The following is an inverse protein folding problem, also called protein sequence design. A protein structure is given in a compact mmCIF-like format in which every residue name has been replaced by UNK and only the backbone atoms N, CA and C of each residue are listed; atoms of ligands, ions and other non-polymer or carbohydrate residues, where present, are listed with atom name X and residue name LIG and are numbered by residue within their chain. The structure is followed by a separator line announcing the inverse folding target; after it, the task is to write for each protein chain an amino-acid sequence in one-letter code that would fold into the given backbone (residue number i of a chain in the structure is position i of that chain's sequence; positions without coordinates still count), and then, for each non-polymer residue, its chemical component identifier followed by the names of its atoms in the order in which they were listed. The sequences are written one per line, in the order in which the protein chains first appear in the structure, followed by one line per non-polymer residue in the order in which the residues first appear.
data_IF_123089396290
#
_entry.id   IF_123089396290
#
_cell.length_a   1.000
_cell.length_b   1.000
_cell.length_c   1.000
_cell.angle_alpha   90.00
_cell.angle_beta   90.00
_cell.angle_gamma   90.00
#
_symmetry.space_group_name_H-M   'P 1'
#
loop_
_entity.id
_entity.type
_entity.pdbx_description
1 polymer ?
#
# COMPACT_ATOMS: atom_id res chain seq x y z
N UNK A 1 0.62 -10.84 -22.26
CA UNK A 1 1.51 -11.59 -22.01
C UNK A 1 1.55 -11.57 -20.30
N UNK A 2 1.19 -11.82 -19.90
CA UNK A 2 1.31 -11.90 -17.90
C UNK A 2 2.76 -12.47 -18.24
N UNK A 3 3.72 -11.47 -17.99
CA UNK A 3 5.19 -12.20 -17.44
C UNK A 3 4.93 -13.56 -16.44
N UNK A 4 5.10 -14.65 -16.29
CA UNK A 4 5.75 -15.50 -14.88
C UNK A 4 6.04 -14.12 -14.11
N UNK A 5 5.12 -13.71 -13.12
CA UNK A 5 5.25 -12.94 -12.24
C UNK A 5 6.33 -13.98 -10.65
N UNK A 6 7.50 -13.51 -10.50
CA UNK A 6 8.00 -13.70 -9.93
C UNK A 6 7.66 -13.80 -8.84
N UNK A 7 7.96 -14.71 -7.66
CA UNK A 7 7.26 -15.09 -6.15
C UNK A 7 7.45 -13.85 -5.05
N UNK A 8 8.21 -12.30 -5.50
CA UNK A 8 8.00 -11.52 -4.92
C UNK A 8 7.10 -10.62 -5.45
N UNK A 9 6.99 -10.72 -6.71
CA UNK A 9 5.77 -9.54 -6.89
C UNK A 9 4.15 -9.39 -6.03
N UNK A 10 4.30 -8.15 -6.37
CA UNK A 10 2.89 -7.14 -5.92
C UNK A 10 2.16 -6.17 -6.73
N UNK A 11 0.95 -6.48 -6.69
CA UNK A 11 0.06 -5.40 -7.83
C UNK A 11 -0.42 -4.26 -6.98
N UNK A 12 -0.37 -3.59 -5.77
CA UNK A 12 -0.61 -2.88 -5.58
C UNK A 12 0.16 -1.66 -5.70
N UNK A 13 1.72 -1.61 -5.87
CA UNK A 13 2.53 -0.42 -6.31
C UNK A 13 2.29 0.19 -7.58
N UNK A 14 1.53 -0.94 -8.10
CA UNK A 14 1.39 -0.17 -9.80
C UNK A 14 0.05 0.55 -9.84
N UNK A 15 -1.06 0.24 -9.10
CA UNK A 15 -2.70 0.77 -9.26
C UNK A 15 -2.67 1.55 -8.05
N UNK A 16 -2.38 1.32 -6.62
CA UNK A 16 -3.14 2.40 -5.98
C UNK A 16 -2.30 2.78 -4.86
N UNK A 17 -2.41 3.60 -3.96
CA UNK A 17 -2.12 4.17 -2.52
C UNK A 17 -2.66 4.33 -1.63
N UNK A 18 -2.34 3.61 -0.35
CA UNK A 18 -3.12 4.05 0.53
C UNK A 18 -2.36 5.41 1.41
N UNK A 19 -3.92 5.83 2.08
CA UNK A 19 -3.24 7.27 2.78
C UNK A 19 -3.95 7.14 4.36
N UNK A 20 -3.60 7.18 4.84
CA UNK A 20 -3.97 7.60 6.60
C UNK A 20 -3.37 8.80 7.29
N UNK A 21 -5.08 9.27 7.60
CA UNK A 21 -5.11 10.16 9.00
C UNK A 21 -5.04 9.70 10.07
N UNK A 22 -3.63 10.50 10.75
CA UNK A 22 -3.47 9.99 12.24
C UNK A 22 -4.04 10.83 13.51
N UNK A 23 -4.05 12.25 13.03
CA UNK A 23 -4.17 13.27 13.94
C UNK A 23 -5.53 14.49 13.32
N UNK A 24 -6.30 13.99 12.42
CA UNK A 24 -7.27 14.96 11.94
C UNK A 24 -6.49 16.14 9.96
N UNK A 25 -5.24 15.37 10.11
CA UNK A 25 -4.54 16.46 9.24
C UNK A 25 -4.90 15.18 8.11
N UNK A 26 -5.33 16.01 6.76
CA UNK A 26 -5.47 14.87 6.06
C UNK A 26 -3.76 14.45 5.13
N UNK A 27 -3.95 12.93 5.17
CA UNK A 27 -2.92 12.35 4.30
C UNK A 27 -1.37 12.64 4.88
N UNK A 28 -1.37 12.34 6.66
CA UNK A 28 -0.01 12.56 6.96
C UNK A 28 1.03 11.30 6.94
N UNK A 29 0.44 10.08 6.34
CA UNK A 29 1.17 9.02 5.45
C UNK A 29 0.38 8.58 4.31
N UNK A 30 1.02 8.55 3.85
CA UNK A 30 1.11 7.91 2.23
C UNK A 30 1.94 6.59 2.01
N UNK A 31 1.25 5.47 1.51
CA UNK A 31 2.16 4.07 1.39
C UNK A 31 1.72 3.73 0.06
N UNK A 32 2.26 2.80 -0.51
CA UNK A 32 2.33 1.57 -1.63
C UNK A 32 0.71 0.76 -1.45
N UNK A 33 0.63 0.76 -0.16
CA UNK A 33 -0.42 -0.59 0.22
C UNK A 33 -0.51 -0.25 2.16
N UNK A 34 -2.03 -0.53 2.26
CA UNK A 34 -2.56 -0.41 3.74
C UNK A 34 -1.83 -1.35 4.67
N UNK A 35 -1.04 -2.05 4.77
CA UNK A 35 -0.34 -2.86 5.40
C UNK A 35 1.29 -2.39 5.61
N UNK A 36 1.63 -1.41 4.90
CA UNK A 36 2.61 -0.51 5.16
C UNK A 36 2.35 0.47 5.85
N UNK A 37 0.96 1.09 6.30
CA UNK A 37 0.37 1.79 7.15
C UNK A 37 0.46 1.79 9.03
N UNK A 38 0.55 0.09 9.05
CA UNK A 38 0.22 -0.42 10.37
C UNK A 38 1.44 -0.43 11.19
N UNK A 39 2.58 -0.55 10.18
CA UNK A 39 3.76 -0.60 11.21
C UNK A 39 4.68 0.45 11.31
N UNK A 40 5.47 0.28 12.23
CA UNK A 40 6.43 1.92 12.21
C UNK A 40 7.18 1.94 11.20
N UNK A 41 7.17 2.51 10.03
CA UNK A 41 7.46 2.41 8.65
C UNK A 41 8.61 3.26 8.75
N UNK A 42 9.82 2.47 8.95
CA UNK A 42 11.35 3.03 8.99
C UNK A 42 11.52 3.68 7.80
N UNK A 43 10.27 3.82 6.45
CA UNK A 43 10.81 4.71 5.51
C UNK A 43 10.08 6.12 5.90
N UNK A 44 10.75 7.29 5.69
CA UNK A 44 10.48 8.84 5.69
C UNK A 44 10.33 9.22 4.41
N UNK A 45 10.26 8.15 3.32
CA UNK A 45 9.75 8.27 1.81
C UNK A 45 8.41 8.40 1.63
N UNK A 46 7.66 8.33 2.51
CA UNK A 46 6.32 8.30 2.30
C UNK A 46 5.47 9.13 3.21
N UNK A 47 6.30 9.94 4.22
CA UNK A 47 5.38 11.11 4.90
C UNK A 47 5.50 12.38 3.91
N UNK A 48 3.92 12.40 3.66
CA UNK A 48 3.66 13.95 3.39
C UNK A 48 4.32 15.07 4.06
N UNK A 49 4.87 15.66 3.18
CA UNK A 49 5.30 16.97 3.49
C UNK A 49 4.32 18.30 3.25
N UNK A 50 3.21 17.74 3.18
CA UNK A 50 1.67 18.63 2.85
C UNK A 50 1.88 19.74 1.19
N UNK A 51 3.07 19.27 0.60
CA UNK A 51 2.97 19.96 -0.79
C UNK A 51 3.51 19.35 -1.96
N UNK A 52 2.86 17.51 -1.53
CA UNK A 52 2.97 16.35 -2.93
C UNK A 52 1.52 16.35 -3.30
N UNK A 53 1.09 16.25 -4.22
CA UNK A 53 -0.08 15.34 -4.71
C UNK A 53 0.17 13.72 -4.67
N UNK A 54 -0.99 13.55 -4.51
CA UNK A 54 -1.24 11.65 -5.08
C UNK A 54 -0.39 11.37 -6.25
N UNK A 55 -0.76 11.73 -7.44
CA UNK A 55 0.81 11.54 -8.21
C UNK A 55 1.83 11.37 -8.56
N UNK A 56 2.19 12.64 -7.66
CA UNK A 56 3.69 12.95 -7.62
C UNK A 56 3.47 12.06 -6.68
N UNK A 57 3.75 11.27 -5.28
CA UNK A 57 3.96 10.09 -4.71
C UNK A 57 3.90 9.34 -5.84
N UNK A 58 2.74 8.62 -5.88
CA UNK A 58 2.88 7.66 -7.25
C UNK A 58 3.89 7.67 -7.86
N UNK A 59 4.08 8.68 -8.59
CA UNK A 59 5.40 8.43 -9.72
C UNK A 59 6.66 8.46 -8.94
N UNK A 60 6.66 9.12 -7.82
CA UNK A 60 8.11 9.08 -7.14
C UNK A 60 9.49 8.40 -7.43
N UNK A 61 10.71 8.90 -6.68
CA UNK A 61 11.74 7.91 -7.08
C UNK A 61 11.53 7.05 -5.95
N UNK A 62 11.29 7.01 -5.10
CA UNK A 62 11.06 5.63 -4.16
C UNK A 62 10.28 4.69 -4.93
N UNK A 63 9.20 4.74 -5.28
CA UNK A 63 7.92 4.16 -5.52
C UNK A 63 8.30 3.28 -6.95
N UNK A 64 9.19 4.16 -7.85
CA UNK A 64 9.68 3.80 -9.19
C UNK A 64 10.25 2.51 -8.52
N UNK A 65 11.75 2.31 -7.74
CA UNK A 65 12.43 2.25 -7.10
C UNK A 65 11.98 0.30 -6.52
N UNK A 66 10.92 0.69 -5.57
CA UNK A 66 10.05 -0.29 -5.22
C UNK A 66 9.65 -1.09 -6.27
N UNK A 67 8.44 -0.77 -7.02
CA UNK A 67 8.16 -1.22 -8.57
C UNK A 67 9.47 -1.92 -9.06
N UNK A 68 10.19 -1.36 -9.70
CA UNK A 68 11.53 -2.06 -10.01
C UNK A 68 12.23 -3.71 -9.30
N UNK A 69 12.75 -3.18 -7.90
CA UNK A 69 12.81 -4.10 -7.24
C UNK A 69 11.85 -5.51 -7.46
N UNK A 70 10.43 -5.40 -6.87
CA UNK A 70 9.98 -6.36 -7.47
C UNK A 70 9.64 -7.14 -8.24
N UNK A 71 9.79 -6.63 -9.80
CA UNK A 71 9.89 -7.35 -10.84
C UNK A 71 10.94 -8.10 -11.30
N UNK A 72 12.29 -7.40 -10.52
CA UNK A 72 13.34 -8.06 -10.27
C UNK A 72 13.51 -9.14 -9.37
N UNK A 73 12.08 -9.68 -8.77
CA UNK A 73 12.15 -10.89 -7.96
C UNK A 73 12.75 -10.25 -5.99
N UNK A 74 13.18 -9.00 -6.15
CA UNK A 74 13.75 -8.50 -4.99
C UNK A 74 12.27 -8.68 -3.76
N UNK A 75 13.09 -8.71 -2.07
CA UNK A 75 12.05 -8.64 -1.41
C UNK A 75 12.50 -7.45 -0.81
N UNK A 76 11.67 -6.50 -1.06
CA UNK A 76 11.85 -5.10 0.05
C UNK A 76 11.67 -4.85 0.91
N UNK A 77 12.39 -4.52 2.05
CA UNK A 77 12.45 -4.32 3.88
C UNK A 77 11.31 -3.72 4.12
N UNK A 78 10.40 -2.78 3.26
CA UNK A 78 9.22 -2.25 3.47
C UNK A 78 8.15 -3.11 3.41
N UNK A 79 7.73 -3.79 2.55
CA UNK A 79 7.01 -5.50 2.38
C UNK A 79 7.48 -6.04 3.53
N UNK A 80 8.05 -5.87 4.81
CA UNK A 80 8.13 -7.28 5.47
C UNK A 80 7.36 -7.93 5.96
N UNK A 81 6.29 -6.89 6.93
CA UNK A 81 5.41 -7.86 6.93
C UNK A 81 4.86 -8.70 6.67
N UNK A 82 4.72 -8.52 4.95
CA UNK A 82 4.09 -9.59 3.85
C UNK A 82 4.69 -10.90 4.20
N UNK A 83 6.34 -10.53 3.94
CA UNK A 83 6.81 -11.79 4.09
C UNK A 83 7.38 -12.31 5.14
N UNK A 84 6.66 -12.12 6.12
CA UNK A 84 7.10 -12.19 7.60
C UNK A 84 5.61 -13.51 7.94
N UNK A 85 4.42 -12.83 7.49
CA UNK A 85 3.24 -13.52 7.23
C UNK A 85 3.35 -14.55 6.19
N UNK A 86 3.99 -14.55 5.74
CA UNK A 86 3.87 -15.44 4.30
C UNK A 86 4.79 -16.76 5.12
N UNK A 87 5.27 -16.39 5.96
CA UNK A 87 6.56 -17.71 6.30
C UNK A 87 5.82 -18.35 7.19
N UNK A 88 5.04 -17.74 8.45
CA UNK A 88 4.23 -18.42 9.00
C UNK A 88 3.12 -18.96 8.98
N UNK A 89 2.41 -17.91 8.31
CA UNK A 89 1.09 -18.17 7.79
C UNK A 89 1.13 -18.89 6.79
N UNK A 90 1.56 -18.48 5.81
CA UNK A 90 1.10 -18.81 4.19
C UNK A 90 0.39 -17.95 3.58
N UNK A 91 -0.11 -16.65 3.91
CA UNK A 91 -0.66 -15.84 4.02
C UNK A 91 -0.12 -14.00 4.07
N UNK A 92 -0.41 -13.73 2.62
CA UNK A 92 -0.65 -12.25 2.98
C UNK A 92 -1.36 -11.30 2.29
N UNK A 93 -1.94 -9.83 2.09
CA UNK A 93 -2.33 -9.45 1.26
C UNK A 93 -1.79 -9.50 -0.20
N UNK A 94 -0.27 -9.44 -0.02
CA UNK A 94 0.17 -8.99 -1.08
C UNK A 94 -0.16 -10.40 -2.25
N UNK A 95 -0.50 -11.94 -2.29
CA UNK A 95 -0.70 -12.80 -2.61
C UNK A 95 -2.31 -12.53 -2.99
N UNK A 96 -2.90 -12.01 -2.69
CA UNK A 96 -4.41 -11.70 -3.24
C UNK A 96 -4.36 -10.30 -4.08
N UNK A 97 -3.24 -9.31 -4.01
CA UNK A 97 -3.30 -7.91 -4.76
C UNK A 97 -3.76 -7.52 -5.79
N UNK A 98 -3.56 -9.01 -6.94
CA UNK A 98 -4.50 -9.36 -8.30
C UNK A 98 -6.06 -9.24 -8.33
N UNK A 99 -6.81 -9.47 -7.00
CA UNK A 99 -8.12 -10.03 -6.28
C UNK A 99 -8.60 -8.66 -6.64
N UNK A 100 -7.73 -7.46 -5.83
CA UNK A 100 -8.17 -6.46 -5.28
C UNK A 100 -8.06 -5.13 -6.39
N UNK A 101 -7.65 -5.55 -7.62
CA UNK A 101 -7.49 -4.87 -8.75
C UNK A 101 -8.63 -4.48 -9.16
N UNK A 102 -9.40 -3.50 -9.73
CA UNK A 102 -10.43 -3.21 -10.60
C UNK A 102 -10.75 -3.68 -12.13
N UNK A 103 -11.70 -4.71 -12.24
CA UNK A 103 -12.15 -5.70 -13.12
C UNK A 103 -11.65 -4.57 -14.72
N UNK A 104 -12.19 -3.47 -14.77
CA UNK A 104 -11.83 -2.78 -15.66
C UNK A 104 -10.29 -2.36 -16.04
N UNK A 105 -9.65 -2.43 -15.56
CA UNK A 105 -7.97 -2.31 -15.24
C UNK A 105 -7.35 -2.91 -16.30
N UNK A 106 -6.96 -2.32 -17.11
CA UNK A 106 -6.17 -3.12 -18.37
C UNK A 106 -4.57 -3.04 -18.26
N UNK A 107 -3.83 -3.93 -16.94
CA UNK A 107 -2.97 -4.19 -15.97
C UNK A 107 -1.52 -3.63 -16.69
N UNK A 108 -1.00 -2.98 -16.54
CA UNK A 108 0.35 -2.54 -17.44
C UNK A 108 1.87 -2.27 -16.75
N UNK A 109 2.92 -3.40 -16.56
CA UNK A 109 3.75 -3.20 -15.21
C UNK A 109 4.55 -1.87 -16.03
N UNK A 110 4.80 -2.02 -17.07
CA UNK A 110 5.77 -0.75 -17.79
C UNK A 110 5.05 0.63 -17.82
N UNK A 111 3.94 0.43 -17.88
CA UNK A 111 2.97 1.69 -17.64
C UNK A 111 1.70 1.62 -16.21
N UNK A 112 2.39 2.18 -15.08
CA UNK A 112 1.78 2.18 -13.83
C UNK A 112 1.24 3.24 -13.94
N UNK A 113 -0.59 3.03 -13.40
CA UNK A 113 -1.81 4.34 -13.58
C UNK A 113 -2.29 4.23 -11.71
N UNK A 114 -2.30 5.27 -11.18
CA UNK A 114 -2.35 5.27 -10.03
C UNK A 114 -4.49 5.02 -10.30
N UNK A 115 -4.98 4.20 -10.02
CA UNK A 115 -6.87 4.31 -9.91
C UNK A 115 -7.40 4.11 -8.90
N UNK A 116 -6.50 3.58 -7.77
CA UNK A 116 -7.24 3.19 -6.12
C UNK A 116 -6.74 3.99 -5.52
N UNK A 117 -7.38 4.68 -4.28
CA UNK A 117 -6.88 5.38 -3.43
C UNK A 117 -7.60 4.66 -1.95
N UNK A 118 -7.06 3.49 -0.99
CA UNK A 118 -7.76 3.28 -0.15
C UNK A 118 -7.47 4.42 0.92
N UNK A 119 -8.47 4.95 1.69
CA UNK A 119 -8.40 6.07 2.39
C UNK A 119 -8.72 5.51 3.89
N UNK A 120 -8.04 5.68 5.12
CA UNK A 120 -8.19 5.78 6.21
C UNK A 120 -8.17 6.96 7.25
N UNK A 121 -9.45 7.34 7.46
CA UNK A 121 -9.92 9.30 7.60
C UNK A 121 -10.19 9.40 9.01
N UNK A 122 -9.38 8.87 9.93
CA UNK A 122 -9.10 8.87 11.50
C UNK A 122 -9.88 8.08 12.17
N UNK A 123 -10.19 8.05 13.48
CA UNK A 123 -10.97 7.47 14.25
C UNK A 123 -12.01 7.20 15.21
N UNK A 124 -12.68 8.71 14.37
CA UNK A 124 -13.77 9.34 15.11
C UNK A 124 -15.11 8.76 14.40
N UNK A 125 -15.96 7.91 15.17
CA UNK A 125 -16.94 6.85 14.75
C UNK A 125 -17.75 7.41 15.52
N UNK A 126 -19.11 7.86 15.20
CA UNK A 126 -20.58 7.70 15.66
C UNK A 126 -21.27 6.81 16.53
N UNK A 127 -20.65 5.16 15.98
CA UNK A 127 -20.95 3.80 16.18
C UNK A 127 -20.31 3.60 17.68
N UNK A 128 -21.50 2.49 18.59
CA UNK A 128 -20.87 1.77 19.67
C UNK A 128 -20.31 0.32 19.13
N UNK A 129 -19.58 -0.12 18.31
CA UNK A 129 -20.41 -1.75 17.29
C UNK A 129 -18.84 -2.26 18.45
N UNK A 130 -19.68 -3.50 19.03
CA UNK A 130 -18.95 -4.93 20.03
C UNK A 130 -17.85 -5.01 19.32
N UNK A 131 -16.99 -5.04 18.05
CA UNK A 131 -16.52 -5.12 17.05
C UNK A 131 -15.16 -4.41 17.14
N UNK A 132 -15.25 -3.02 17.57
CA UNK A 132 -14.62 -2.31 17.24
C UNK A 132 -13.51 -2.24 18.44
N UNK A 133 -12.22 -1.77 17.69
CA UNK A 133 -11.09 -1.87 18.84
C UNK A 133 -10.85 -0.76 18.94
N UNK A 134 -9.97 -0.27 20.63
CA UNK A 134 -9.49 0.83 20.60
C UNK A 134 -8.31 1.72 19.73
N UNK A 135 -7.97 0.67 18.65
CA UNK A 135 -7.23 1.06 17.61
C UNK A 135 -8.00 1.81 16.37
N UNK A 136 -9.09 1.14 16.32
CA UNK A 136 -10.11 1.54 14.87
C UNK A 136 -11.17 2.82 15.17
N UNK A 137 -11.75 3.20 16.76
CA UNK A 137 -12.17 4.64 16.92
C UNK A 137 -12.02 4.54 18.33
N UNK A 138 -11.91 6.34 18.75
CA UNK A 138 -11.56 7.05 19.82
C UNK A 138 -13.69 6.79 20.75
#
# INVERSE_FOLDING_TARGET
MKPELNNSFCYYPFYQLAVKDFNGSIAEVVAPCCNMLGFSNPFDYFKNNQKNTFQEYFYSAPMKQLRSDLLAGKKPACCNSCWMLEKTAKKSIRLHSDCDMPSELEFDYDSPKLVTIDLSTGRNCNLSCRMCSPGSSD
#
